data_IF_056783004716
#
_entry.id   IF_056783004716
#
_cell.length_a   1.000
_cell.length_b   1.000
_cell.length_c   1.000
_cell.angle_alpha   90.00
_cell.angle_beta   90.00
_cell.angle_gamma   90.00
#
_symmetry.space_group_name_H-M   'P 1'
#
loop_
_entity.id
_entity.type
_entity.pdbx_description
1 polymer ?
#
# COMPACT_ATOMS: atom_id res chain seq x y z
N UNK A 1 -16.63 -6.30 -16.83
CA UNK A 1 -15.24 -5.64 -15.52
C UNK A 1 -15.73 -6.57 -14.43
N UNK A 2 -15.00 -7.32 -13.89
CA UNK A 2 -15.68 -7.87 -12.33
C UNK A 2 -15.94 -7.14 -11.44
N UNK A 3 -17.07 -7.49 -10.63
CA UNK A 3 -17.14 -6.38 -9.30
C UNK A 3 -15.78 -6.75 -8.18
N UNK A 4 -15.38 -5.68 -8.31
CA UNK A 4 -14.05 -5.86 -6.69
C UNK A 4 -14.63 -6.19 -5.44
N UNK A 5 -14.98 -7.72 -4.85
CA UNK A 5 -15.46 -7.89 -4.07
C UNK A 5 -13.89 -7.95 -2.60
N UNK A 6 -13.91 -7.26 -1.70
CA UNK A 6 -12.85 -7.34 -0.68
C UNK A 6 -13.27 -8.74 0.07
N UNK A 7 -12.75 -9.49 0.63
CA UNK A 7 -13.09 -10.14 1.93
C UNK A 7 -13.20 -9.47 3.37
N UNK A 8 -13.66 -10.43 3.66
CA UNK A 8 -13.63 -9.40 5.21
C UNK A 8 -13.08 -10.53 6.42
N UNK A 9 -12.31 -10.27 7.07
CA UNK A 9 -11.48 -11.12 7.90
C UNK A 9 -10.91 -10.55 9.48
N UNK A 10 -11.32 -11.41 10.43
CA UNK A 10 -11.33 -10.71 11.92
C UNK A 10 -10.07 -11.45 12.69
N UNK A 11 -9.36 -10.16 12.97
CA UNK A 11 -7.42 -10.64 14.08
C UNK A 11 -8.24 -11.72 15.09
N UNK A 12 -7.32 -12.64 15.12
CA UNK A 12 -6.99 -13.28 15.90
C UNK A 12 -6.07 -13.10 17.02
N UNK A 13 -4.76 -12.91 16.55
CA UNK A 13 -3.46 -12.63 16.81
C UNK A 13 -2.88 -11.57 16.41
N UNK A 14 -2.48 -10.58 17.45
CA UNK A 14 -1.83 -9.74 17.22
C UNK A 14 0.05 -10.15 17.33
N UNK A 15 0.63 -10.37 16.47
CA UNK A 15 2.08 -11.17 16.17
C UNK A 15 3.20 -9.97 16.86
N UNK A 16 3.57 -8.79 15.36
CA UNK A 16 4.40 -8.20 16.13
C UNK A 16 4.31 -6.40 15.88
N UNK A 17 4.47 -5.51 15.74
CA UNK A 17 4.80 -4.15 15.00
C UNK A 17 5.81 -4.48 14.17
N UNK A 18 5.25 -4.12 13.14
CA UNK A 18 6.15 -3.36 11.36
C UNK A 18 6.86 -1.99 12.08
N UNK A 19 8.57 -2.15 12.47
CA UNK A 19 7.94 -0.47 12.65
C UNK A 19 9.02 0.19 11.65
N UNK A 20 8.78 -0.18 10.43
CA UNK A 20 9.14 0.55 9.26
C UNK A 20 8.45 1.45 8.97
N UNK A 21 8.43 2.59 8.64
CA UNK A 21 7.51 4.05 8.22
C UNK A 21 6.18 4.53 9.14
N UNK A 22 6.13 5.89 8.93
CA UNK A 22 4.89 6.37 10.25
C UNK A 22 4.18 6.02 10.41
N UNK A 23 3.59 5.18 9.97
CA UNK A 23 2.07 4.35 10.19
C UNK A 23 1.83 3.21 11.11
N UNK A 24 3.20 2.69 11.49
CA UNK A 24 3.24 1.23 12.31
C UNK A 24 2.47 0.23 12.22
N UNK A 25 2.46 -0.27 10.96
CA UNK A 25 1.78 -1.53 10.80
C UNK A 25 1.99 -2.63 11.84
N UNK A 26 1.19 -3.24 11.54
CA UNK A 26 1.53 -4.86 12.66
C UNK A 26 1.47 -6.40 10.98
N UNK A 27 2.44 -7.45 11.82
CA UNK A 27 1.70 -8.87 11.16
C UNK A 27 0.95 -8.82 12.19
N UNK A 28 -0.41 -9.68 12.15
CA UNK A 28 -1.19 -10.09 12.04
C UNK A 28 -1.94 -11.59 11.81
N UNK A 29 -2.20 -12.52 12.57
CA UNK A 29 -3.38 -13.63 12.11
C UNK A 29 -4.27 -13.79 12.35
N UNK A 30 -5.27 -13.83 11.30
CA UNK A 30 -6.39 -13.82 10.72
C UNK A 30 -7.43 -15.06 11.10
N UNK A 31 -8.78 -15.08 11.25
CA UNK A 31 -9.82 -15.97 11.49
C UNK A 31 -9.86 -17.03 10.53
N UNK A 32 -9.18 -17.05 9.15
CA UNK A 32 -8.97 -18.05 7.64
C UNK A 32 -7.80 -18.04 8.04
N UNK A 33 -6.80 -18.52 8.93
CA UNK A 33 -5.73 -18.58 9.22
C UNK A 33 -4.31 -18.20 8.73
N UNK A 34 -4.24 -17.24 8.10
CA UNK A 34 -3.36 -16.53 7.06
C UNK A 34 -2.58 -15.05 7.80
N UNK A 35 -1.51 -14.73 7.45
CA UNK A 35 -0.98 -13.58 8.38
C UNK A 35 -1.24 -12.47 6.86
N UNK A 36 -1.23 -11.23 7.96
CA UNK A 36 -1.29 -9.75 7.06
C UNK A 36 -0.72 -8.90 7.89
N UNK A 37 -0.07 -7.84 7.06
CA UNK A 37 -0.23 -6.61 7.49
C UNK A 37 -1.09 -5.70 7.68
N UNK A 38 -1.94 -5.49 8.97
CA UNK A 38 -2.48 -4.61 9.56
C UNK A 38 -1.96 -2.93 9.05
N UNK A 39 -2.83 -2.50 8.29
CA UNK A 39 -2.79 -0.83 8.05
C UNK A 39 -4.21 -0.30 9.13
N UNK A 40 -3.52 0.39 10.18
CA UNK A 40 -4.62 0.88 11.19
C UNK A 40 -5.64 2.27 10.63
N UNK A 41 -6.42 2.15 11.04
CA UNK A 41 -7.23 3.85 10.69
C UNK A 41 -6.70 4.53 11.75
N UNK A 42 -6.48 4.57 12.95
CA UNK A 42 -6.43 5.39 13.75
C UNK A 42 -4.53 5.75 13.50
N UNK A 43 -3.73 5.00 12.87
CA UNK A 43 -2.23 5.50 12.52
C UNK A 43 -2.68 7.24 11.71
N UNK A 44 -1.35 8.13 12.01
CA UNK A 44 -1.03 9.44 11.90
C UNK A 44 -1.83 9.70 10.52
N UNK A 45 -1.80 9.49 9.27
CA UNK A 45 -2.68 9.42 8.14
C UNK A 45 -4.22 9.39 8.12
N UNK A 46 -4.42 8.57 8.94
CA UNK A 46 -6.24 7.83 9.30
C UNK A 46 -6.55 7.33 7.99
N UNK A 47 -8.12 7.58 8.08
CA UNK A 47 -8.36 6.68 6.82
C UNK A 47 -8.33 6.99 5.35
N UNK A 48 -7.96 8.11 5.16
CA UNK A 48 -7.84 8.12 4.15
C UNK A 48 -6.01 7.92 3.33
N UNK A 49 -5.70 7.64 3.83
CA UNK A 49 -4.69 6.71 3.67
C UNK A 49 -4.53 5.17 3.35
N UNK A 50 -5.99 4.81 4.31
CA UNK A 50 -6.53 3.47 4.13
C UNK A 50 -7.30 3.40 2.49
N UNK A 51 -7.85 4.25 2.24
CA UNK A 51 -8.92 4.75 1.44
C UNK A 51 -7.64 4.70 -0.27
N UNK A 52 -6.81 5.25 0.16
CA UNK A 52 -5.88 5.43 -1.00
C UNK A 52 -4.40 4.25 -1.32
N UNK A 53 -4.90 3.54 -0.22
CA UNK A 53 -4.13 2.14 -0.11
C UNK A 53 -5.10 1.07 -1.10
N UNK A 54 -6.48 1.26 -0.58
CA UNK A 54 -7.07 0.19 -1.55
C UNK A 54 -7.62 1.01 -2.50
N UNK A 55 -7.41 1.92 -3.45
CA UNK A 55 -7.78 2.18 -4.36
C UNK A 55 -6.57 2.12 -5.33
N UNK A 56 -5.24 2.72 -4.74
CA UNK A 56 -3.93 2.32 -5.46
C UNK A 56 -3.59 0.89 -5.97
N UNK A 57 -4.12 0.30 -4.99
CA UNK A 57 -3.87 -1.12 -4.90
C UNK A 57 -4.78 -2.17 -5.64
N UNK A 58 -6.02 -1.66 -5.89
CA UNK A 58 -6.95 -2.29 -6.68
C UNK A 58 -6.72 -1.28 -8.33
N UNK A 59 -6.70 -0.31 -8.46
CA UNK A 59 -6.40 0.25 -9.75
C UNK A 59 -4.91 -0.59 -10.43
N UNK A 60 -3.27 -0.95 -9.44
CA UNK A 60 -2.85 -1.99 -9.94
C UNK A 60 -2.83 -3.11 -10.53
N UNK A 61 -3.84 -3.71 -9.38
CA UNK A 61 -4.42 -5.47 -9.99
C UNK A 61 -4.96 -4.81 -11.27
N UNK A 62 -6.03 -3.91 -11.54
CA UNK A 62 -6.57 -3.67 -12.53
C UNK A 62 -5.70 -3.67 -14.17
N UNK A 63 -4.59 -3.16 -13.68
CA UNK A 63 -3.53 -3.12 -14.83
C UNK A 63 -2.44 -4.85 -14.79
N UNK A 64 -2.97 -5.22 -14.23
CA UNK A 64 -2.09 -6.69 -13.93
C UNK A 64 -0.64 -7.04 -13.57
N UNK A 65 -0.41 -5.38 -12.80
CA UNK A 65 0.39 -5.56 -11.37
C UNK A 65 0.26 -6.25 -9.92
N UNK A 66 0.89 -6.87 -9.67
CA UNK A 66 0.86 -8.03 -8.69
C UNK A 66 1.01 -6.99 -7.52
N UNK A 67 0.01 -7.07 -7.03
CA UNK A 67 -0.24 -6.51 -5.34
C UNK A 67 -0.78 -7.53 -4.42
N UNK A 68 0.04 -7.67 -2.98
CA UNK A 68 -1.02 -8.42 -2.06
C UNK A 68 -2.34 -8.15 -2.32
N UNK A 69 -2.84 -9.68 -1.13
CA UNK A 69 -4.64 -9.44 -0.93
C UNK A 69 -4.82 -8.83 -0.61
N UNK A 70 -5.66 -7.24 -0.82
CA UNK A 70 -6.36 -6.45 0.44
C UNK A 70 -7.74 -7.21 0.82
N UNK A 71 -7.60 -7.03 2.56
CA UNK A 71 -8.97 -7.53 2.74
C UNK A 71 -9.44 -6.57 3.59
N UNK A 72 -10.88 -5.95 3.98
CA UNK A 72 -11.09 -5.70 5.06
C UNK A 72 -10.73 -6.27 6.57
N UNK A 73 -10.51 -5.85 7.06
CA UNK A 73 -9.74 -6.44 8.55
C UNK A 73 -10.74 -5.88 9.52
N UNK A 74 -11.10 -6.89 10.61
CA UNK A 74 -11.91 -5.77 11.98
C UNK A 74 -10.80 -6.54 12.87
N UNK A 75 -10.37 -5.12 13.87
CA UNK A 75 -9.99 -5.55 15.27
C UNK A 75 -11.08 -5.53 15.97
N UNK A 76 -10.58 -6.50 17.43
CA UNK A 76 -11.64 -6.22 18.57
C UNK A 76 -10.76 -5.34 19.42
N UNK A 77 -11.72 -4.76 20.57
CA UNK A 77 -10.95 -3.95 21.17
C UNK A 77 -10.05 -4.84 22.49
N UNK A 78 -10.46 -5.64 22.76
CA UNK A 78 -9.47 -6.27 23.48
C UNK A 78 -8.12 -6.31 23.49
N UNK A 79 -7.70 -6.50 21.75
CA UNK A 79 -6.03 -6.49 21.77
C UNK A 79 -5.10 -5.18 22.42
N UNK A 80 -6.35 -3.77 22.40
CA UNK A 80 -5.68 -3.07 22.99
C UNK A 80 -5.15 -2.79 24.74
N UNK A 81 -6.31 -3.56 25.19
CA UNK A 81 -6.31 -3.99 26.66
C UNK A 81 -5.40 -4.64 27.19
N UNK A 82 -4.63 -5.70 26.44
CA UNK A 82 -3.28 -7.06 26.94
C UNK A 82 -1.81 -6.35 26.38
N UNK A 83 -1.91 -5.21 25.22
CA UNK A 83 -0.69 -4.22 25.18
C UNK A 83 -0.32 -3.64 25.86
N UNK A 84 1.28 -3.73 26.58
CA UNK A 84 2.53 -2.97 27.55
C UNK A 84 3.02 -2.11 26.93
N UNK A 85 3.08 -1.73 25.25
CA UNK A 85 3.74 -0.38 24.52
C UNK A 85 2.40 0.59 24.64
N UNK A 86 1.98 1.64 25.49
CA UNK A 86 1.43 3.10 25.08
C UNK A 86 1.34 3.10 23.81
N UNK A 87 2.09 3.29 23.38
CA UNK A 87 1.83 4.21 21.98
C UNK A 87 1.19 3.02 21.15
N UNK A 88 1.38 2.32 21.14
CA UNK A 88 0.76 0.76 20.24
C UNK A 88 -0.60 0.44 21.00
N UNK A 89 -0.81 0.49 22.70
CA UNK A 89 -2.46 0.65 22.87
C UNK A 89 -3.19 1.36 22.35
N UNK A 90 -2.69 2.71 22.80
CA UNK A 90 -3.58 4.14 22.01
C UNK A 90 -4.48 3.52 20.52
N UNK A 91 -2.91 2.95 19.54
CA UNK A 91 -3.08 2.82 18.00
C UNK A 91 -3.73 1.91 18.12
N UNK A 92 -4.35 1.14 19.06
CA UNK A 92 -5.32 -0.26 18.76
C UNK A 92 -6.28 0.52 19.24
N UNK A 93 -6.65 1.03 20.79
CA UNK A 93 -7.73 1.51 20.68
C UNK A 93 -8.66 2.68 19.64
N UNK A 94 -7.61 3.41 19.28
CA UNK A 94 -8.61 4.48 17.94
C UNK A 94 -8.55 3.27 16.88
N UNK A 95 -7.91 2.28 16.59
CA UNK A 95 -8.52 1.47 15.22
C UNK A 95 -9.21 0.45 15.64
N UNK A 96 -10.15 0.07 16.75
CA UNK A 96 -11.27 -0.78 16.89
C UNK A 96 -12.44 -1.01 15.95
N UNK A 97 -12.49 -2.07 15.21
CA UNK A 97 -13.42 -2.08 14.08
C UNK A 97 -12.48 -1.84 12.64
N UNK A 98 -12.83 -1.91 11.73
CA UNK A 98 -12.48 -1.74 10.52
C UNK A 98 -11.23 -1.34 9.91
N UNK A 99 -10.22 -1.78 9.62
CA UNK A 99 -9.48 -1.84 9.17
C UNK A 99 -8.72 -2.27 7.68
N UNK A 100 -7.60 -1.91 7.00
CA UNK A 100 -7.49 -2.71 5.85
C UNK A 100 -5.83 -3.93 6.41
N UNK A 101 -5.96 -4.64 5.55
CA UNK A 101 -5.06 -6.09 6.02
C UNK A 101 -4.59 -6.72 4.42
N UNK A 102 -3.27 -6.73 4.62
CA UNK A 102 -2.30 -6.89 3.04
C UNK A 102 -1.84 -8.43 3.28
N UNK A 103 -2.34 -9.01 2.41
CA UNK A 103 -1.80 -10.88 2.46
C UNK A 103 -0.09 -10.83 2.92
N UNK A 104 0.22 -11.12 4.35
CA UNK A 104 1.72 -11.10 3.82
C UNK A 104 2.29 -12.51 3.23
N UNK A 105 3.09 -11.18 2.40
CA UNK A 105 4.15 -12.15 1.26
C UNK A 105 5.28 -12.95 1.77
N UNK A 106 5.15 -14.27 2.43
CA UNK A 106 6.35 -15.12 3.59
C UNK A 106 7.08 -15.21 2.39
N UNK A 107 8.86 -14.63 2.67
CA UNK A 107 9.73 -14.96 2.19
C UNK A 107 9.85 -13.87 1.44
N UNK A 108 8.94 -12.56 0.99
CA UNK A 108 9.54 -11.54 0.13
C UNK A 108 10.52 -10.43 0.47
N UNK A 109 10.76 -10.18 0.16
CA UNK A 109 12.31 -8.84 0.37
C UNK A 109 12.38 -7.68 -0.01
N UNK A 110 12.50 -6.56 0.18
CA UNK A 110 12.83 -5.31 -0.04
C UNK A 110 13.71 -5.05 -1.91
N UNK A 111 12.39 -4.80 -2.89
CA UNK A 111 13.50 -4.87 -3.45
C UNK A 111 14.35 -3.47 -3.41
N UNK A 112 15.48 -4.10 -4.40
CA UNK A 112 16.85 -3.67 -4.76
C UNK A 112 16.78 -2.88 -5.98
N UNK A 113 16.85 -1.86 -6.07
CA UNK A 113 17.29 -0.92 -7.38
C UNK A 113 18.60 -1.67 -8.25
N UNK A 114 19.34 -1.97 -7.72
CA UNK A 114 20.39 -2.66 -8.12
C UNK A 114 20.40 -4.16 -9.11
N UNK A 115 19.36 -4.42 -8.72
CA UNK A 115 18.73 -6.20 -8.79
C UNK A 115 17.54 -5.98 -9.64
N UNK A 116 17.73 -5.64 -11.12
CA UNK A 116 15.99 -5.65 -11.70
C UNK A 116 15.09 -6.87 -11.63
N UNK A 117 14.19 -6.89 -11.26
CA UNK A 117 13.37 -7.69 -11.00
C UNK A 117 11.99 -7.91 -12.67
N UNK A 118 11.87 -6.17 -12.29
CA UNK A 118 10.71 -5.66 -13.74
C UNK A 118 11.37 -5.88 -15.07
N UNK A 119 10.34 -6.14 -16.15
CA UNK A 119 11.11 -5.87 -17.06
C UNK A 119 10.63 -4.63 -17.52
N UNK A 120 11.48 -3.85 -18.72
CA UNK A 120 10.54 -2.46 -19.00
C UNK A 120 9.24 -1.99 -19.53
N UNK A 121 8.02 -3.46 -19.46
CA UNK A 121 6.85 -2.62 -19.74
C UNK A 121 6.50 -2.35 -18.28
N UNK A 122 6.79 -3.57 -17.32
CA UNK A 122 6.40 -3.53 -16.17
C UNK A 122 6.91 -2.27 -15.15
N UNK A 123 8.05 -1.62 -15.52
CA UNK A 123 8.27 -1.01 -15.13
C UNK A 123 7.70 0.67 -15.47
N UNK A 124 7.34 0.73 -16.54
CA UNK A 124 6.33 1.73 -17.42
C UNK A 124 5.04 1.56 -16.89
N UNK A 125 4.75 0.90 -16.31
CA UNK A 125 3.18 0.70 -16.29
C UNK A 125 2.77 1.08 -14.09
N UNK A 126 4.27 0.77 -13.69
CA UNK A 126 3.70 1.49 -12.60
C UNK A 126 4.49 2.69 -12.40
N UNK A 127 5.36 3.48 -12.92
CA UNK A 127 5.64 4.66 -12.98
C UNK A 127 4.42 5.42 -13.66
N UNK A 128 3.39 4.89 -14.78
CA UNK A 128 2.50 5.05 -15.60
C UNK A 128 1.28 5.50 -14.26
N UNK A 129 1.16 4.19 -13.52
CA UNK A 129 0.26 4.08 -12.47
C UNK A 129 0.45 5.33 -11.30
N UNK A 130 1.65 5.61 -10.60
CA UNK A 130 1.82 6.39 -9.55
C UNK A 130 2.39 7.89 -10.18
N UNK A 131 1.90 8.13 -11.60
CA UNK A 131 2.11 8.82 -11.80
C UNK A 131 0.26 9.72 -11.78
N UNK A 132 -0.66 8.74 -12.32
CA UNK A 132 -2.19 8.49 -12.31
C UNK A 132 -2.63 9.09 -10.81
N UNK A 133 -2.32 8.55 -10.03
CA UNK A 133 -2.54 8.40 -8.74
C UNK A 133 -1.67 9.22 -7.74
N UNK A 134 -0.40 9.95 -8.21
CA UNK A 134 0.24 10.85 -7.37
C UNK A 134 0.82 10.01 -6.14
N UNK A 135 1.04 8.91 -6.38
CA UNK A 135 2.40 8.64 -5.64
C UNK A 135 3.39 9.23 -5.02
N UNK A 136 3.55 9.96 -4.09
CA UNK A 136 4.55 10.83 -4.13
C UNK A 136 5.93 9.82 -2.80
N UNK A 137 5.64 8.65 -2.48
CA UNK A 137 6.14 8.29 -2.07
C UNK A 137 7.24 6.91 -2.82
N UNK A 138 7.45 6.42 -3.49
CA UNK A 138 7.78 5.15 -4.56
C UNK A 138 9.28 5.67 -5.39
N UNK A 139 10.07 5.96 -4.03
CA UNK A 139 11.18 6.53 -4.42
C UNK A 139 12.93 5.35 -4.13
N UNK A 140 13.81 6.03 -4.25
CA UNK A 140 14.98 4.88 -3.93
C UNK A 140 15.57 4.91 -2.48
N UNK A 141 14.90 5.39 -1.48
CA UNK A 141 15.13 5.63 -0.31
C UNK A 141 14.04 4.72 0.21
N UNK A 142 12.44 4.50 -0.63
CA UNK A 142 11.35 4.02 -0.12
C UNK A 142 10.62 3.03 -1.03
N UNK A 143 11.52 2.23 -1.37
CA UNK A 143 10.87 1.66 -2.61
C UNK A 143 9.51 1.64 -3.09
N UNK A 144 9.09 0.69 -1.49
CA UNK A 144 7.24 0.33 -1.52
C UNK A 144 7.27 -0.71 -2.23
N UNK A 145 8.12 -1.69 -2.66
CA UNK A 145 8.19 -2.88 -4.39
C UNK A 145 8.83 -4.13 -3.52
N UNK A 146 8.14 -5.20 -3.53
CA UNK A 146 8.82 -6.24 -2.90
C UNK A 146 9.14 -6.96 -4.52
N UNK A 147 10.21 -8.03 -4.18
CA UNK A 147 10.49 -9.24 -4.94
C UNK A 147 10.32 -10.30 -4.21
N UNK A 148 9.16 -10.77 -4.88
CA UNK A 148 8.43 -12.24 -4.47
C UNK A 148 8.29 -13.29 -5.40
N UNK A 149 9.00 -14.47 -5.55
CA UNK A 149 9.36 -15.47 -6.38
C UNK A 149 9.82 -14.82 -8.04
N UNK A 150 11.00 -14.31 -7.35
CA UNK A 150 11.41 -13.36 -8.91
C UNK A 150 10.29 -12.51 -9.59
N UNK A 151 9.43 -12.23 -8.72
CA UNK A 151 7.86 -10.84 -9.69
C UNK A 151 8.54 -9.76 -8.64
N UNK A 152 8.16 -8.90 -9.42
CA UNK A 152 7.75 -7.45 -8.66
C UNK A 152 6.21 -7.22 -8.17
N UNK A 153 6.13 -6.85 -6.70
CA UNK A 153 4.94 -6.90 -6.07
C UNK A 153 4.97 -5.64 -5.43
N UNK A 154 3.77 -4.68 -5.68
CA UNK A 154 3.37 -3.56 -5.36
C UNK A 154 3.23 -3.19 -4.00
N UNK A 155 3.40 -2.54 -2.87
CA UNK A 155 2.71 -2.27 -1.59
C UNK A 155 2.72 -1.03 -1.37
N UNK A 156 2.46 -0.80 -0.11
CA UNK A 156 2.55 0.88 0.29
C UNK A 156 1.70 1.98 -0.97
N UNK A 157 0.52 1.98 -1.17
CA UNK A 157 0.09 2.77 -2.13
C UNK A 157 -0.62 4.27 -0.90
N UNK A 158 -0.75 4.01 0.25
CA UNK A 158 -1.39 4.72 1.26
C UNK A 158 -0.56 6.68 0.79
N UNK A 159 0.40 6.69 0.30
CA UNK A 159 0.69 8.19 0.11
C UNK A 159 -0.17 8.75 -1.11
N UNK A 160 -0.60 7.89 -1.99
CA UNK A 160 -1.05 7.77 -3.22
C UNK A 160 -2.54 9.28 -2.99
N UNK A 161 -2.63 9.83 -4.02
CA UNK A 161 -3.89 10.92 -4.19
C UNK A 161 -4.07 12.24 -3.45
N UNK A 162 -2.75 12.20 -3.14
CA UNK A 162 -1.86 13.98 -2.13
C UNK A 162 -2.88 14.77 -2.25
N UNK A 163 -3.69 15.09 -3.26
CA UNK A 163 -4.72 15.96 -3.21
C UNK A 163 -5.96 15.77 -2.55
N UNK A 164 -6.53 14.09 -1.95
CA UNK A 164 -7.29 14.16 -0.96
C UNK A 164 -7.30 14.99 -0.18
N UNK A 165 -5.54 15.16 0.77
CA UNK A 165 -6.07 16.14 2.45
C UNK A 165 -6.23 17.45 1.94
N UNK A 166 -6.15 18.05 0.51
CA UNK A 166 -6.53 19.61 0.48
C UNK A 166 -7.85 19.50 -0.48
N UNK A 167 -8.89 18.97 -0.34
CA UNK A 167 -10.05 18.38 -1.31
C UNK A 167 -10.84 19.66 -1.67
N UNK A 168 -11.48 20.93 -1.20
CA UNK A 168 -11.64 22.04 -1.69
C UNK A 168 -10.94 22.69 -2.95
N UNK A 169 -9.69 21.88 -3.11
CA UNK A 169 -9.02 22.15 -4.68
C UNK A 169 -8.50 21.14 -5.18
N UNK A 170 -9.05 20.18 -5.25
CA UNK A 170 -8.68 18.85 -5.89
C UNK A 170 -8.73 19.50 -7.77
N UNK A 171 -10.22 20.21 -8.37
CA UNK A 171 -9.89 20.50 -9.42
C UNK A 171 -8.54 21.19 -9.76
N UNK A 172 -7.68 22.27 -9.06
CA UNK A 172 -6.50 22.71 -9.26
C UNK A 172 -5.22 21.70 -9.48
N UNK A 173 -5.53 20.36 -8.77
CA UNK A 173 -4.94 19.45 -8.79
C UNK A 173 -4.60 18.74 -10.22
N UNK A 174 -5.76 18.16 -10.13
CA UNK A 174 -6.25 17.05 -11.71
C UNK A 174 -5.36 17.89 -12.86
N UNK A 175 -5.14 19.33 -13.43
CA UNK A 175 -4.67 19.73 -14.25
C UNK A 175 -3.01 20.02 -13.94
N UNK A 176 -2.65 19.85 -13.13
CA UNK A 176 -1.32 19.80 -12.73
C UNK A 176 -0.13 18.90 -13.36
N UNK A 177 0.56 18.92 -13.87
CA UNK A 177 1.33 17.63 -13.82
C UNK A 177 2.04 17.59 -12.41
N UNK A 178 2.58 16.04 -12.34
CA UNK A 178 3.02 15.58 -11.29
C UNK A 178 4.78 15.97 -11.38
N UNK A 179 5.08 16.58 -10.79
CA UNK A 179 6.73 16.74 -10.82
C UNK A 179 7.99 15.79 -9.70
N UNK A 180 7.04 15.03 -9.11
CA UNK A 180 7.55 14.26 -8.24
C UNK A 180 8.19 12.82 -8.60
N UNK A 181 7.38 11.99 -10.17
CA UNK A 181 7.42 11.69 -10.78
C UNK A 181 9.09 11.48 -11.14
N UNK A 182 9.93 12.48 -11.25
CA UNK A 182 11.31 12.33 -11.42
C UNK A 182 11.92 11.80 -10.82
N UNK A 183 11.84 11.47 -8.94
CA UNK A 183 12.34 10.33 -8.39
C UNK A 183 11.84 9.39 -8.11
N UNK A 184 11.10 9.23 -8.46
CA UNK A 184 10.63 7.84 -9.13
C UNK A 184 11.53 6.52 -9.22
N UNK A 185 11.64 5.12 -8.51
CA UNK A 185 12.45 4.19 -8.18
C UNK A 185 12.76 3.37 -10.04
N UNK A 186 11.25 3.59 -10.36
CA UNK A 186 11.61 2.81 -11.17
C UNK A 186 12.15 3.45 -12.65
N UNK A 187 11.88 5.01 -12.76
CA UNK A 187 11.91 6.15 -13.52
C UNK A 187 12.91 5.32 -14.60
N UNK A 188 14.21 5.09 -14.45
CA UNK A 188 14.99 4.82 -15.15
C UNK A 188 15.12 3.52 -16.04
N UNK A 189 14.16 2.75 -16.08
CA UNK A 189 13.51 1.39 -16.60
C UNK A 189 12.42 1.22 -17.19
N UNK A 190 11.65 2.19 -17.00
CA UNK A 190 10.20 3.06 -17.93
C UNK A 190 10.42 3.40 -18.99
N UNK A 191 10.79 2.99 -19.96
CA UNK A 191 11.48 3.07 -21.47
C UNK A 191 10.16 2.99 -22.04
N UNK A 192 9.30 2.13 -21.74
CA UNK A 192 7.79 1.98 -22.74
C UNK A 192 6.60 2.35 -22.57
N UNK A 193 7.11 3.90 -21.99
CA UNK A 193 5.30 4.86 -21.53
C UNK A 193 4.32 5.11 -22.50
N UNK A 194 4.78 5.12 -23.59
CA UNK A 194 4.14 5.05 -24.97
C UNK A 194 3.21 3.75 -25.11
N UNK A 195 3.91 2.91 -24.79
CA UNK A 195 2.80 1.66 -25.29
C UNK A 195 1.94 1.36 -23.74
N UNK A 196 2.60 1.44 -22.74
CA UNK A 196 1.85 1.34 -21.35
C UNK A 196 0.64 2.61 -21.46
N UNK A 197 0.72 3.64 -21.58
CA UNK A 197 -0.33 4.60 -22.20
C UNK A 197 -1.13 3.79 -23.10
N UNK A 198 -1.22 3.09 -23.62
CA UNK A 198 -2.52 2.20 -24.73
C UNK A 198 -2.78 1.56 -23.80
N UNK A 199 -2.40 0.52 -23.13
CA UNK A 199 -3.17 -0.37 -22.78
C UNK A 199 -4.26 -0.24 -21.74
#
# INVERSE_FOLDING_TARGET
>A
MGKIELRKVDVIQYLQPLREGGSLPALVLADDNFHYVIKFRGAGQGKKALIAELIGGEMARVLGLHVPEIVFMNLDESFSMTEGDEEIQDLLKFSVGLNLGLHFLSGAIMYDPFIPVADNLTASLVVLLDSIITNIDRTARNTNLLNWHNELWLIDHGASFYFHHNWPFWENHMHRTFPMIKDHVLLGQANKLDYAAKI
#
